data_IF_539210717399
#
_entry.id   IF_539210717399
#
_cell.length_a   1.000
_cell.length_b   1.000
_cell.length_c   1.000
_cell.angle_alpha   90.00
_cell.angle_beta   90.00
_cell.angle_gamma   90.00
#
_symmetry.space_group_name_H-M   'P 1'
#
loop_
_entity.id
_entity.type
_entity.pdbx_description
1 polymer ?
#
# COMPACT_ATOMS: atom_id res chain seq x y z
N UNK A 1 6.10 4.58 -24.52
CA UNK A 1 7.02 3.51 -23.83
C UNK A 1 7.30 3.13 -22.32
N UNK A 2 7.27 1.85 -21.97
CA UNK A 2 7.37 2.12 -20.54
C UNK A 2 8.26 2.41 -19.34
N UNK A 3 7.53 2.96 -18.36
CA UNK A 3 8.47 3.98 -17.54
C UNK A 3 9.31 3.16 -16.66
N UNK A 4 10.79 3.42 -17.21
CA UNK A 4 11.98 2.61 -16.23
C UNK A 4 11.94 2.97 -14.78
N UNK A 5 11.33 1.77 -14.19
CA UNK A 5 11.32 1.96 -12.47
C UNK A 5 12.73 1.84 -11.56
N UNK A 6 13.85 1.59 -12.02
CA UNK A 6 14.92 1.83 -11.77
C UNK A 6 15.50 2.62 -11.41
N UNK A 7 14.85 4.06 -12.10
CA UNK A 7 15.03 5.89 -12.02
C UNK A 7 14.69 6.43 -10.87
N UNK A 8 13.39 5.26 -10.51
CA UNK A 8 12.70 5.53 -8.87
C UNK A 8 13.74 4.96 -7.81
N UNK A 9 14.07 4.18 -7.75
CA UNK A 9 14.59 2.79 -6.85
C UNK A 9 15.42 3.74 -6.19
N UNK A 10 16.06 4.84 -6.33
CA UNK A 10 16.55 5.79 -5.54
C UNK A 10 16.21 5.80 -4.03
N UNK A 11 14.57 6.34 -4.42
CA UNK A 11 13.68 7.01 -3.16
C UNK A 11 13.16 5.91 -2.97
N UNK A 12 13.15 4.81 -2.58
CA UNK A 12 12.96 3.66 -2.03
C UNK A 12 14.08 3.11 -0.69
N UNK A 13 15.33 3.82 -0.63
CA UNK A 13 16.08 4.19 0.37
C UNK A 13 16.00 4.28 1.20
N UNK A 14 16.28 4.40 2.29
CA UNK A 14 15.87 4.76 3.83
C UNK A 14 16.69 6.54 3.56
N UNK A 15 15.75 7.13 3.96
CA UNK A 15 15.89 8.86 3.51
C UNK A 15 15.59 9.49 5.62
N UNK A 16 16.03 9.74 5.77
CA UNK A 16 16.31 9.71 7.27
C UNK A 16 14.69 10.95 7.90
N UNK A 17 14.09 11.58 6.63
CA UNK A 17 13.29 12.45 7.12
C UNK A 17 11.83 11.65 6.92
N UNK A 18 11.84 10.77 6.21
CA UNK A 18 10.50 9.81 6.00
C UNK A 18 10.58 8.43 6.61
N UNK A 19 11.72 8.30 6.79
CA UNK A 19 12.41 6.84 7.45
C UNK A 19 10.79 6.09 8.47
N UNK A 20 10.73 7.27 9.63
CA UNK A 20 10.22 6.72 10.70
C UNK A 20 7.91 6.66 10.32
N UNK A 21 8.02 7.43 9.24
CA UNK A 21 6.61 7.32 8.90
C UNK A 21 6.51 6.34 8.45
N UNK A 22 7.49 5.79 7.20
CA UNK A 22 7.26 4.61 6.18
C UNK A 22 7.34 3.40 7.22
N UNK A 23 8.43 3.00 8.05
CA UNK A 23 8.17 2.19 9.10
C UNK A 23 7.06 2.08 10.00
N UNK A 24 6.59 2.88 10.60
CA UNK A 24 5.16 3.18 11.43
C UNK A 24 4.07 2.24 10.27
N UNK A 25 3.85 2.95 9.21
CA UNK A 25 2.83 2.67 8.38
C UNK A 25 3.02 1.34 7.60
N UNK A 26 4.73 0.72 6.99
CA UNK A 26 4.95 -0.56 6.11
C UNK A 26 4.95 -1.41 6.71
N UNK A 27 4.94 -1.32 8.40
CA UNK A 27 4.54 -2.26 9.60
C UNK A 27 3.56 -2.94 10.16
N UNK A 28 2.95 -1.88 10.08
CA UNK A 28 1.37 -1.49 10.60
C UNK A 28 -0.03 -2.35 9.80
N UNK A 29 -0.17 -1.65 8.72
CA UNK A 29 -1.10 -2.28 7.49
C UNK A 29 -0.93 -3.85 7.29
N UNK A 30 0.12 -4.59 6.68
CA UNK A 30 0.56 -5.91 6.98
C UNK A 30 -0.48 -6.67 7.88
N UNK A 31 0.17 -6.44 9.58
CA UNK A 31 -0.57 -6.90 10.62
C UNK A 31 -2.04 -6.28 10.64
N UNK A 32 -2.60 -5.62 9.98
CA UNK A 32 -4.05 -5.41 9.88
C UNK A 32 -4.68 -6.27 8.99
N UNK A 33 -4.25 -6.76 7.56
CA UNK A 33 -4.47 -7.62 6.83
C UNK A 33 -4.40 -8.98 7.09
N UNK A 34 -3.30 -9.42 7.97
CA UNK A 34 -2.99 -10.72 8.82
C UNK A 34 -3.97 -11.12 9.88
N UNK A 35 -4.63 -9.73 10.31
CA UNK A 35 -5.91 -10.12 11.48
C UNK A 35 -7.21 -10.79 10.80
N UNK A 36 -7.16 -10.60 9.62
CA UNK A 36 -8.50 -10.60 8.43
C UNK A 36 -7.82 -11.52 7.86
N UNK A 37 -6.78 -12.00 7.14
CA UNK A 37 -6.58 -13.27 6.58
C UNK A 37 -6.63 -14.44 7.19
N UNK A 38 -7.03 -15.45 6.72
CA UNK A 38 -6.72 -16.77 7.11
C UNK A 38 -5.46 -17.08 6.85
N UNK A 39 -5.14 -18.10 8.17
CA UNK A 39 -3.37 -18.71 8.33
C UNK A 39 -2.92 -19.48 7.09
N UNK A 40 -2.23 -19.92 6.61
CA UNK A 40 -1.56 -20.69 5.93
C UNK A 40 -2.42 -20.58 4.32
N UNK A 41 -2.62 -19.39 3.79
CA UNK A 41 -2.97 -19.44 2.17
C UNK A 41 -1.93 -18.50 1.27
N UNK A 42 -2.49 -18.58 0.36
CA UNK A 42 -1.43 -18.53 -0.93
C UNK A 42 -1.58 -16.60 -1.53
N UNK A 43 -1.00 -16.31 -1.36
CA UNK A 43 -0.17 -15.12 -0.67
C UNK A 43 0.42 -14.36 -2.38
N UNK A 44 -0.24 -13.13 -3.06
CA UNK A 44 -0.19 -12.30 -4.37
C UNK A 44 0.20 -10.92 -3.57
N UNK A 45 1.34 -10.38 -3.79
CA UNK A 45 1.81 -9.05 -3.42
C UNK A 45 2.54 -8.47 -4.70
N UNK A 46 1.83 -7.28 -4.96
CA UNK A 46 2.45 -6.07 -5.87
C UNK A 46 3.47 -5.37 -5.06
N UNK A 47 4.87 -5.53 -5.85
CA UNK A 47 5.23 -4.54 -5.61
C UNK A 47 6.05 -5.05 -3.77
N UNK A 48 7.98 -4.79 -4.05
CA UNK A 48 8.56 -4.71 -2.76
C UNK A 48 8.81 -3.68 -2.27
N UNK A 49 8.37 -2.42 -2.78
CA UNK A 49 8.57 -0.83 -2.01
C UNK A 49 10.09 -0.86 -1.25
N UNK A 50 10.21 -0.70 -0.26
CA UNK A 50 10.92 -0.68 0.87
C UNK A 50 11.26 -2.10 1.75
N UNK A 51 10.19 -3.43 1.18
CA UNK A 51 10.71 -4.52 1.29
C UNK A 51 10.53 -4.93 3.15
N UNK A 52 9.69 -4.07 3.51
CA UNK A 52 9.08 -4.95 4.59
C UNK A 52 7.67 -5.60 4.70
N UNK A 53 7.13 -5.31 3.94
CA UNK A 53 5.68 -6.28 3.92
C UNK A 53 6.00 -7.62 3.41
N UNK A 54 6.46 -7.94 1.88
CA UNK A 54 7.50 -9.12 1.94
C UNK A 54 7.76 -10.08 3.03
N UNK A 55 8.14 -9.78 4.21
CA UNK A 55 8.41 -10.24 5.01
C UNK A 55 7.34 -10.98 6.14
N UNK A 56 6.41 -9.64 5.75
CA UNK A 56 5.19 -9.82 7.36
C UNK A 56 4.27 -10.84 6.33
N UNK A 57 3.99 -11.09 5.03
CA UNK A 57 3.58 -11.98 4.05
C UNK A 57 3.93 -13.68 3.87
N UNK A 58 5.12 -13.18 3.48
CA UNK A 58 5.82 -14.59 3.75
C UNK A 58 5.83 -15.91 4.53
N UNK A 59 6.45 -15.11 6.46
CA UNK A 59 5.94 -15.70 7.09
C UNK A 59 5.12 -16.14 7.90
N UNK A 60 3.53 -15.86 7.08
CA UNK A 60 2.38 -16.07 7.09
C UNK A 60 1.55 -16.79 6.64
N UNK A 61 1.50 -16.92 5.50
CA UNK A 61 1.25 -17.79 4.15
C UNK A 61 1.84 -18.81 3.58
N UNK A 62 1.38 -20.23 3.65
CA UNK A 62 1.87 -20.79 2.53
C UNK A 62 2.02 -20.83 1.50
N UNK A 63 2.37 -20.40 0.69
CA UNK A 63 2.97 -20.00 -0.35
C UNK A 63 2.88 -18.01 -0.20
N UNK A 64 4.29 -17.41 -1.02
CA UNK A 64 3.97 -15.79 -0.84
C UNK A 64 4.98 -15.30 -2.59
N UNK A 65 3.98 -14.74 -3.25
CA UNK A 65 4.94 -14.37 -4.43
C UNK A 65 4.67 -13.10 -4.55
N UNK A 66 5.90 -12.48 -4.52
CA UNK A 66 5.62 -10.55 -4.89
C UNK A 66 6.67 -10.76 -6.06
N UNK A 67 5.78 -9.41 -6.69
CA UNK A 67 6.04 -8.99 -8.32
C UNK A 67 6.67 -7.35 -7.93
N UNK A 68 7.81 -7.33 -9.02
CA UNK A 68 8.23 -6.08 -9.11
C UNK A 68 8.71 -5.94 -10.40
N UNK A 69 8.62 -4.48 -10.89
CA UNK A 69 9.19 -4.02 -12.30
C UNK A 69 10.53 -3.58 -12.17
N UNK A 70 11.38 -3.50 -11.04
CA UNK A 70 12.80 -3.33 -10.81
C UNK A 70 13.38 -3.83 -10.46
N UNK A 71 14.10 -4.19 -11.27
CA UNK A 71 15.65 -4.95 -10.77
C UNK A 71 16.02 -4.48 -9.67
N UNK A 72 16.60 -3.17 -9.71
CA UNK A 72 17.53 -2.83 -8.52
C UNK A 72 16.98 -2.95 -7.43
N UNK A 73 15.51 -2.91 -7.71
CA UNK A 73 15.16 -2.94 -5.84
C UNK A 73 14.81 -4.89 -5.33
N UNK A 74 14.83 -5.44 -6.43
CA UNK A 74 14.56 -6.78 -6.17
C UNK A 74 16.09 -7.26 -5.59
N UNK A 75 17.22 -7.03 -6.03
CA UNK A 75 18.30 -7.05 -5.63
C UNK A 75 18.84 -7.22 -5.03
N UNK A 76 18.40 -5.32 -4.26
CA UNK A 76 18.31 -5.19 -3.08
C UNK A 76 17.89 -5.98 -2.17
N UNK A 77 16.39 -5.89 -2.00
CA UNK A 77 15.45 -6.82 -0.90
C UNK A 77 15.99 -8.22 -1.05
N UNK A 78 16.64 -8.61 -1.91
CA UNK A 78 17.36 -10.47 -1.99
C UNK A 78 18.74 -10.22 -1.25
N UNK A 79 19.55 -8.81 -1.25
CA UNK A 79 20.94 -8.85 -0.49
C UNK A 79 20.35 -8.58 0.85
N UNK A 80 19.43 -7.73 1.06
CA UNK A 80 19.30 -7.50 2.20
C UNK A 80 18.24 -8.30 3.26
N UNK A 81 17.46 -9.47 2.60
CA UNK A 81 16.79 -10.35 3.49
C UNK A 81 17.56 -11.59 2.69
N UNK A 82 18.59 -12.56 2.98
CA UNK A 82 18.58 -13.35 2.14
C UNK A 82 17.78 -14.66 2.80
N UNK A 83 17.27 -14.49 4.09
CA UNK A 83 16.23 -15.19 4.62
C UNK A 83 14.90 -15.19 4.18
N UNK A 84 14.89 -14.55 3.31
CA UNK A 84 12.98 -14.60 2.40
C UNK A 84 13.00 -15.72 1.86
N UNK A 85 11.85 -16.41 2.23
CA UNK A 85 11.64 -18.13 1.97
C UNK A 85 10.48 -17.88 0.38
N UNK A 86 9.74 -16.52 0.52
CA UNK A 86 8.84 -16.32 -1.10
C UNK A 86 9.71 -16.12 -2.46
N UNK A 87 8.65 -16.50 -3.42
CA UNK A 87 9.34 -16.21 -4.52
C UNK A 87 9.10 -14.78 -4.94
N UNK A 88 10.04 -14.28 -5.41
CA UNK A 88 10.47 -12.94 -6.35
C UNK A 88 10.26 -12.83 -8.01
N UNK A 89 9.33 -12.43 -8.61
CA UNK A 89 8.93 -11.93 -9.75
C UNK A 89 9.21 -11.31 -10.83
N UNK A 90 10.29 -11.02 -11.32
CA UNK A 90 10.88 -9.71 -12.12
C UNK A 90 9.54 -9.21 -13.21
N UNK A 91 8.49 -8.58 -13.09
CA UNK A 91 7.70 -7.98 -14.40
C UNK A 91 6.82 -7.02 -14.17
N UNK A 92 6.71 -6.16 -14.59
CA UNK A 92 5.66 -4.91 -14.80
C UNK A 92 4.53 -5.86 -13.91
N UNK A 93 3.66 -4.99 -13.77
CA UNK A 93 2.01 -5.60 -13.35
C UNK A 93 1.37 -5.53 -14.71
N UNK A 94 1.64 -4.70 -15.48
CA UNK A 94 0.75 -5.04 -17.03
C UNK A 94 1.13 -5.86 -17.87
N UNK A 95 2.22 -6.86 -17.56
CA UNK A 95 2.89 -7.70 -18.17
C UNK A 95 2.36 -9.04 -17.69
N UNK A 96 2.33 -9.02 -16.30
CA UNK A 96 2.26 -10.36 -15.38
C UNK A 96 1.36 -11.10 -16.02
N UNK A 97 1.70 -12.42 -16.08
CA UNK A 97 1.05 -13.62 -16.69
C UNK A 97 1.51 -14.58 -15.81
N UNK A 98 0.30 -15.54 -15.19
CA UNK A 98 0.41 -16.61 -14.24
C UNK A 98 -0.83 -17.34 -14.51
N UNK A 99 -0.92 -19.36 -14.57
CA UNK A 99 -1.81 -20.17 -14.50
C UNK A 99 -2.25 -20.29 -13.13
N UNK A 100 -1.19 -19.77 -11.95
CA UNK A 100 -1.60 -19.51 -10.07
C UNK A 100 -2.87 -18.97 -9.82
N UNK A 101 -3.22 -19.26 -8.98
CA UNK A 101 -4.10 -18.72 -8.51
C UNK A 101 -4.10 -18.36 -7.09
N UNK A 102 -4.31 -17.44 -6.10
CA UNK A 102 -4.22 -16.84 -5.02
C UNK A 102 -5.28 -16.60 -4.27
N UNK A 103 -5.22 -16.74 -2.53
CA UNK A 103 -6.27 -16.58 -1.70
C UNK A 103 -6.43 -15.36 -1.53
N UNK A 104 -5.48 -14.30 -1.54
CA UNK A 104 -5.26 -13.20 -1.18
C UNK A 104 -4.35 -12.26 -2.36
N UNK A 105 -4.41 -11.03 -2.81
CA UNK A 105 -3.81 -10.42 -3.88
C UNK A 105 -3.56 -8.77 -2.65
N UNK A 106 -2.79 -8.65 -2.54
CA UNK A 106 -2.19 -7.44 -1.32
C UNK A 106 -1.43 -6.53 -3.04
N UNK A 107 -2.11 -4.91 -2.74
CA UNK A 107 -1.99 -3.82 -3.69
C UNK A 107 -1.49 -2.73 -2.44
N UNK A 108 -0.46 -2.74 -1.63
CA UNK A 108 -0.14 -1.65 -1.30
C UNK A 108 0.85 -0.43 -1.49
N UNK A 109 0.31 0.26 -1.47
CA UNK A 109 1.02 1.81 -2.31
C UNK A 109 1.32 1.20 -3.68
N UNK A 110 0.36 0.93 -4.58
CA UNK A 110 0.72 0.20 -6.21
C UNK A 110 -0.61 1.63 -6.74
N UNK A 111 -1.57 1.93 -6.55
CA UNK A 111 -2.59 2.14 -7.18
C UNK A 111 -1.76 3.69 -7.79
N UNK A 112 -1.66 4.49 -6.84
CA UNK A 112 -1.23 6.05 -6.84
C UNK A 112 0.40 5.66 -8.23
N UNK A 113 0.74 5.02 -7.96
CA UNK A 113 1.86 4.85 -9.66
C UNK A 113 1.57 4.20 -10.60
N UNK A 114 0.70 3.39 -10.93
CA UNK A 114 0.17 2.90 -12.24
C UNK A 114 -0.24 3.92 -12.98
N UNK A 115 -0.53 3.72 -14.29
CA UNK A 115 -1.05 4.71 -15.29
C UNK A 115 -2.39 4.33 -15.04
N UNK A 116 -2.89 2.74 -15.09
CA UNK A 116 -4.11 2.56 -15.01
C UNK A 116 -4.64 1.73 -13.56
N UNK A 117 -4.92 2.53 -13.10
CA UNK A 117 -5.32 1.77 -12.04
C UNK A 117 -6.97 0.37 -12.09
N UNK A 118 -7.58 0.78 -12.25
CA UNK A 118 -8.51 0.13 -12.93
C UNK A 118 -8.02 -1.10 -14.19
N UNK A 119 -7.44 -1.04 -14.81
CA UNK A 119 -6.76 -1.95 -15.77
C UNK A 119 -6.06 -2.94 -14.84
N UNK A 120 -5.66 -2.55 -14.05
CA UNK A 120 -4.26 -3.06 -12.74
C UNK A 120 -5.52 -4.56 -12.33
N UNK A 121 -5.99 -3.28 -11.36
CA UNK A 121 -7.30 -4.30 -10.70
C UNK A 121 -8.35 -5.41 -11.21
N UNK A 122 -8.83 -4.99 -12.88
CA UNK A 122 -9.39 -5.83 -13.44
C UNK A 122 -8.76 -7.28 -14.01
N UNK A 123 -7.17 -6.52 -14.09
CA UNK A 123 -6.53 -7.79 -14.45
C UNK A 123 -6.14 -8.81 -13.34
N UNK A 124 -5.60 -8.38 -12.14
CA UNK A 124 -5.46 -9.27 -11.02
C UNK A 124 -6.84 -10.03 -10.29
N UNK A 125 -7.76 -9.54 -10.35
CA UNK A 125 -9.29 -10.26 -10.06
C UNK A 125 -9.04 -11.19 -11.10
N UNK A 126 -8.67 -12.32 -12.01
CA UNK A 126 -8.92 -13.39 -12.81
C UNK A 126 -7.51 -14.28 -11.98
N UNK A 127 -6.51 -13.57 -11.34
CA UNK A 127 -6.00 -14.51 -10.35
C UNK A 127 -6.74 -14.63 -8.87
N UNK A 128 -7.23 -14.07 -8.88
CA UNK A 128 -8.09 -14.76 -7.46
C UNK A 128 -8.95 -16.25 -7.58
N UNK A 129 -8.51 -17.20 -6.65
CA UNK A 129 -9.21 -18.35 -6.18
C UNK A 129 -11.04 -17.79 -6.05
N UNK A 130 -11.93 -18.87 -5.86
CA UNK A 130 -13.35 -18.57 -5.70
C UNK A 130 -12.93 -18.29 -4.18
N UNK A 131 -13.87 -17.52 -3.69
CA UNK A 131 -13.96 -16.48 -2.26
C UNK A 131 -12.25 -15.82 -2.01
N UNK A 132 -11.59 -15.61 -2.91
CA UNK A 132 -10.44 -14.84 -2.43
C UNK A 132 -11.01 -13.48 -2.78
N UNK A 133 -9.42 -12.81 -2.58
CA UNK A 133 -9.69 -11.33 -1.98
C UNK A 133 -8.96 -10.40 -2.17
N UNK A 134 -8.85 -9.53 -2.46
CA UNK A 134 -7.65 -8.00 -2.53
C UNK A 134 -8.00 -7.40 -1.20
N UNK A 135 -6.70 -6.58 -0.97
CA UNK A 135 -6.43 -5.98 -0.14
C UNK A 135 -5.91 -4.66 -0.75
N UNK A 136 -5.69 -3.96 -0.45
CA UNK A 136 -5.84 -2.20 -1.57
C UNK A 136 -5.00 -1.22 -0.37
N UNK A 137 -3.52 -0.87 -0.16
CA UNK A 137 -3.61 0.49 0.49
C UNK A 137 -3.08 1.45 -0.39
N UNK A 138 -3.60 2.80 -0.27
CA UNK A 138 -3.36 3.93 -0.90
C UNK A 138 -3.18 4.94 0.05
N UNK A 139 -2.39 6.26 0.08
CA UNK A 139 -2.23 7.16 0.55
C UNK A 139 -3.57 8.15 0.08
N UNK A 140 -4.32 8.75 1.78
CA UNK A 140 -5.41 9.87 1.68
C UNK A 140 -5.39 11.10 1.60
N UNK A 141 -6.26 11.92 0.32
CA UNK A 141 -6.03 13.12 0.00
C UNK A 141 -6.67 13.85 1.29
N UNK A 142 -7.56 13.17 2.42
CA UNK A 142 -8.21 13.68 2.82
C UNK A 142 -7.99 13.90 4.26
N UNK A 143 -6.83 13.11 4.06
CA UNK A 143 -5.90 13.34 5.38
C UNK A 143 -6.32 14.14 6.69
N UNK A 144 -6.21 14.55 7.70
CA UNK A 144 -6.22 14.87 8.52
C UNK A 144 -4.63 16.27 8.57
N UNK A 145 -3.95 15.83 8.53
CA UNK A 145 -3.03 17.00 8.18
C UNK A 145 -2.64 17.57 6.66
N UNK A 146 -3.02 16.73 5.80
CA UNK A 146 -3.59 18.15 4.53
C UNK A 146 -4.95 18.60 4.61
N UNK A 147 -5.88 18.11 5.49
CA UNK A 147 -6.88 19.22 5.86
C UNK A 147 -6.70 20.49 6.31
N UNK A 148 -5.68 20.16 7.30
CA UNK A 148 -4.93 21.13 8.36
C UNK A 148 -3.79 22.65 7.24
N UNK A 149 -3.14 21.74 6.91
CA UNK A 149 -2.16 22.29 5.36
C UNK A 149 -3.28 23.23 4.56
N UNK A 150 -4.44 22.73 4.25
CA UNK A 150 -5.70 23.22 3.37
C UNK A 150 -5.96 24.50 4.04
N UNK A 151 -6.59 24.28 5.28
CA UNK A 151 -6.75 25.47 6.23
C UNK A 151 -5.93 26.82 6.37
N UNK A 152 -4.74 26.11 6.91
CA UNK A 152 -3.50 27.10 6.78
C UNK A 152 -3.04 28.11 5.59
N UNK A 153 -3.78 27.51 4.60
CA UNK A 153 -3.40 27.98 3.56
C UNK A 153 -1.56 27.49 2.82
N UNK A 154 -1.50 26.49 3.65
CA UNK A 154 -0.05 25.82 3.21
C UNK A 154 -0.10 25.14 1.50
N UNK A 155 -0.92 24.55 1.33
CA UNK A 155 -1.41 24.11 0.38
C UNK A 155 -2.76 24.25 -0.69
N UNK A 156 -2.87 24.57 -1.86
CA UNK A 156 -4.20 24.92 -2.69
C UNK A 156 -5.26 23.90 -3.05
N UNK A 157 -4.90 22.78 -2.76
CA UNK A 157 -5.85 21.61 -3.09
C UNK A 157 -5.41 20.53 -2.15
N UNK A 158 -6.20 19.43 -1.44
CA UNK A 158 -5.82 18.78 -1.46
C UNK A 158 -5.52 17.32 -1.82
N UNK A 159 -5.36 17.39 -3.35
CA UNK A 159 -5.31 16.34 -4.22
C UNK A 159 -3.90 16.69 -4.89
N UNK A 160 -3.30 17.60 -4.44
CA UNK A 160 -2.42 18.48 -5.16
C UNK A 160 -0.94 17.27 -4.80
N UNK A 161 -0.17 16.77 -5.80
CA UNK A 161 0.73 15.65 -5.35
C UNK A 161 2.23 16.85 -4.87
N UNK A 162 2.84 16.76 -3.85
CA UNK A 162 3.86 17.39 -3.35
C UNK A 162 5.15 16.96 -3.72
N UNK A 163 6.52 17.45 -3.47
CA UNK A 163 7.07 17.09 -3.95
C UNK A 163 8.22 15.72 -3.78
N UNK A 164 7.58 14.88 -2.48
CA UNK A 164 7.77 13.71 -2.08
C UNK A 164 6.78 12.64 -3.01
N UNK A 165 5.79 13.11 -3.64
CA UNK A 165 4.95 12.03 -4.14
C UNK A 165 5.32 12.05 -5.57
N UNK A 166 5.70 13.21 -5.85
CA UNK A 166 6.48 13.49 -7.30
C UNK A 166 7.74 12.41 -7.76
N UNK A 167 8.40 12.98 -6.45
CA UNK A 167 9.89 11.99 -6.40
C UNK A 167 10.09 10.43 -6.37
N UNK A 168 8.52 9.93 -5.28
CA UNK A 168 8.04 8.58 -5.63
C UNK A 168 7.12 8.10 -6.56
N UNK A 169 7.00 8.83 -7.56
CA UNK A 169 6.59 8.94 -8.80
C UNK A 169 5.27 8.28 -8.68
N UNK A 170 4.43 9.31 -7.63
CA UNK A 170 3.09 8.99 -7.46
C UNK A 170 2.27 10.19 -9.02
N UNK A 171 0.91 9.70 -9.55
CA UNK A 171 0.57 10.26 -10.59
C UNK A 171 -1.12 10.39 -10.08
N UNK A 172 -1.45 10.14 -9.05
CA UNK A 172 -2.77 10.42 -7.88
C UNK A 172 -2.75 10.70 -6.84
N UNK A 173 -3.97 11.15 -6.13
CA UNK A 173 -4.42 11.10 -4.73
C UNK A 173 -5.66 10.24 -4.41
N UNK A 174 -6.00 9.58 -3.73
CA UNK A 174 -7.00 8.75 -3.72
C UNK A 174 -7.88 9.50 -2.13
N UNK A 175 -9.14 8.80 -1.90
CA UNK A 175 -9.64 9.49 -0.73
C UNK A 175 -10.73 7.97 -0.55
N UNK A 176 -11.58 7.66 0.18
CA UNK A 176 -12.45 6.75 0.18
C UNK A 176 -13.46 6.52 -0.88
N UNK A 177 -13.53 7.75 -0.50
CA UNK A 177 -14.63 8.35 -2.62
C UNK A 177 -14.13 7.41 -3.19
N UNK A 178 -13.27 7.84 -3.62
CA UNK A 178 -12.35 7.71 -5.26
C UNK A 178 -11.70 5.87 -5.42
N UNK A 179 -11.40 5.74 -4.02
CA UNK A 179 -10.91 4.59 -4.36
C UNK A 179 -12.10 3.35 -4.23
N UNK A 180 -13.05 3.59 -3.50
CA UNK A 180 -14.03 2.73 -3.48
C UNK A 180 -14.61 3.07 -4.66
N UNK A 181 -14.76 3.56 -6.05
CA UNK A 181 -15.46 3.80 -6.96
C UNK A 181 -14.42 3.26 -7.54
N UNK A 182 -13.09 3.21 -7.64
CA UNK A 182 -12.37 2.46 -8.65
C UNK A 182 -12.37 0.94 -8.35
N UNK A 183 -12.39 0.46 -7.19
CA UNK A 183 -12.38 -1.03 -6.74
C UNK A 183 -13.74 -1.41 -7.57
N UNK A 184 -15.36 -0.82 -7.46
CA UNK A 184 -16.63 -0.81 -7.70
C UNK A 184 -16.07 -0.98 -9.20
N UNK A 185 -15.60 -0.57 -9.92
CA UNK A 185 -15.25 -0.45 -11.44
C UNK A 185 -14.77 -1.54 -12.21
N UNK A 186 -13.93 -1.73 -11.45
CA UNK A 186 -12.88 -3.08 -11.38
C UNK A 186 -13.62 -4.64 -11.35
N UNK A 187 -14.77 -4.17 -10.65
CA UNK A 187 -16.17 -5.36 -10.34
C UNK A 187 -15.77 -6.05 -9.56
N UNK A 188 -15.42 -5.28 -8.22
CA UNK A 188 -14.84 -5.63 -6.98
C UNK A 188 -16.55 -5.46 -5.92
N UNK A 189 -16.60 -5.73 -4.75
CA UNK A 189 -17.62 -5.37 -3.65
C UNK A 189 -16.81 -5.10 -2.43
N UNK A 190 -16.92 -4.11 -2.50
CA UNK A 190 -15.64 -3.66 -1.24
C UNK A 190 -16.72 -4.08 -0.18
N UNK A 191 -15.76 -5.13 0.91
CA UNK A 191 -16.20 -5.62 2.05
C UNK A 191 -15.62 -4.78 3.40
N UNK A 192 -14.68 -4.04 3.76
CA UNK A 192 -14.23 -3.51 5.05
C UNK A 192 -13.44 -2.08 4.15
N UNK A 193 -13.44 -1.24 4.97
CA UNK A 193 -12.48 0.11 5.29
C UNK A 193 -12.07 -0.05 6.56
N UNK A 194 -10.48 0.30 6.44
CA UNK A 194 -9.87 1.15 7.80
C UNK A 194 -8.52 2.09 7.40
N UNK A 195 -8.63 2.96 8.48
CA UNK A 195 -7.57 3.82 7.86
C UNK A 195 -6.08 3.51 8.45
N UNK A 196 -5.22 4.09 7.93
CA UNK A 196 -3.96 3.76 8.68
C UNK A 196 -2.99 5.03 9.13
N UNK A 197 -3.00 5.30 10.39
CA UNK A 197 -2.40 6.17 11.25
C UNK A 197 -2.77 7.72 10.76
N UNK A 198 -3.70 8.10 11.94
CA UNK A 198 -3.97 9.51 12.16
C UNK A 198 -2.97 10.45 12.70
N UNK A 199 -2.53 10.99 11.95
CA UNK A 199 -1.54 12.11 11.81
C UNK A 199 -1.84 13.60 11.92
N UNK A 200 -2.19 13.97 13.63
CA UNK A 200 -2.78 15.52 13.71
C UNK A 200 -1.43 16.57 13.74
N UNK A 201 0.01 15.99 13.74
CA UNK A 201 1.24 16.97 14.00
C UNK A 201 2.29 16.37 12.70
N UNK A 202 3.05 17.07 12.82
CA UNK A 202 4.21 16.24 11.71
C UNK A 202 5.00 15.48 12.57
N UNK A 203 5.42 14.24 12.24
CA UNK A 203 6.32 13.27 12.77
C UNK A 203 7.44 13.42 13.81
N UNK A 204 8.19 14.56 13.36
CA UNK A 204 9.38 15.56 14.33
C UNK A 204 8.55 15.71 15.70
N UNK A 205 7.52 16.63 15.52
CA UNK A 205 6.71 17.11 16.54
C UNK A 205 6.09 16.13 17.56
N UNK A 206 5.52 14.91 16.65
CA UNK A 206 5.08 14.24 17.85
C UNK A 206 6.46 13.06 18.10
N UNK A 207 7.63 13.34 17.62
CA UNK A 207 8.68 12.92 18.67
C UNK A 207 9.08 13.31 19.66
N UNK A 208 9.03 14.53 19.88
CA UNK A 208 9.36 15.46 20.99
C UNK A 208 8.46 15.92 21.99
N UNK A 209 7.21 14.62 22.10
CA UNK A 209 6.18 14.65 22.99
C UNK A 209 6.66 13.52 24.19
N UNK A 210 6.55 13.32 25.21
CA UNK A 210 6.59 12.54 26.06
C UNK A 210 5.84 11.31 25.69
N UNK A 211 6.40 10.00 26.14
CA UNK A 211 5.78 8.54 25.60
C UNK A 211 5.47 8.82 23.67
N UNK A 212 6.81 9.38 23.20
CA UNK A 212 6.22 9.14 21.55
C UNK A 212 6.33 8.27 21.13
N UNK A 213 6.46 6.75 21.33
CA UNK A 213 6.53 4.94 20.90
C UNK A 213 4.98 5.01 21.21
N UNK A 214 4.34 5.25 22.37
CA UNK A 214 3.21 4.92 22.85
C UNK A 214 2.13 5.88 22.10
N UNK A 215 2.40 7.00 21.92
CA UNK A 215 1.57 7.96 21.07
C UNK A 215 1.55 7.54 19.65
N UNK A 216 2.84 7.01 18.87
CA UNK A 216 2.65 6.82 17.75
C UNK A 216 1.61 6.00 17.46
N UNK A 217 1.85 4.07 18.64
CA UNK A 217 0.90 3.17 18.63
C UNK A 217 -0.54 3.70 18.72
N UNK A 218 -1.12 4.55 19.64
CA UNK A 218 -2.25 4.96 19.72
C UNK A 218 -2.96 5.54 18.45
N UNK A 219 -2.07 6.69 17.76
CA UNK A 219 -2.52 6.92 16.64
C UNK A 219 -2.59 5.88 15.66
N UNK A 220 -2.05 4.97 15.56
CA UNK A 220 -2.23 4.09 14.47
C UNK A 220 -3.37 3.05 15.12
N UNK A 221 -3.55 2.83 16.09
CA UNK A 221 -4.68 2.22 16.83
C UNK A 221 -6.30 2.69 16.33
N UNK A 222 -6.17 4.52 16.77
CA UNK A 222 -7.67 5.07 16.60
C UNK A 222 -7.59 5.16 15.32
N UNK A 223 -6.64 5.47 14.16
CA UNK A 223 -6.50 5.62 12.84
C UNK A 223 -7.17 4.65 12.23
N UNK A 224 -7.73 3.62 12.62
CA UNK A 224 -8.54 2.31 11.87
C UNK A 224 -10.04 2.58 11.69
N UNK A 225 -10.17 3.40 12.67
CA UNK A 225 -11.61 3.77 13.13
C UNK A 225 -12.01 5.38 12.12
N UNK A 226 -11.21 5.73 11.67
CA UNK A 226 -11.34 7.19 11.13
C UNK A 226 -10.58 7.26 9.66
N UNK A 227 -11.31 6.17 8.30
CA UNK A 227 -10.24 5.78 7.50
C UNK A 227 -10.68 7.50 6.51
N UNK A 228 -11.31 8.42 6.74
CA UNK A 228 -11.69 9.97 6.39
C UNK A 228 -10.48 10.83 6.96
N UNK A 229 -9.72 10.30 7.79
CA UNK A 229 -8.81 11.43 8.00
C UNK A 229 -7.57 10.55 8.40
N UNK A 230 -7.44 9.53 8.21
CA UNK A 230 -5.84 8.31 8.62
C UNK A 230 -4.93 9.65 6.55
N UNK A 231 -3.74 8.97 7.41
CA UNK A 231 -2.74 9.15 6.40
C UNK A 231 -2.90 8.54 5.25
N UNK A 232 -3.12 7.12 5.24
CA UNK A 232 -3.35 6.34 4.18
C UNK A 232 -4.70 5.43 4.60
N UNK A 233 -5.48 5.09 3.21
CA UNK A 233 -6.31 4.02 3.95
C UNK A 233 -6.25 2.53 3.77
N UNK A 234 -6.67 1.62 4.15
CA UNK A 234 -6.48 0.27 3.68
C UNK A 234 -8.18 -0.25 3.29
N UNK A 235 -8.20 -1.00 1.92
CA UNK A 235 -9.31 -1.31 1.69
C UNK A 235 -9.49 -3.01 1.29
N UNK A 236 -10.38 -3.48 2.24
CA UNK A 236 -10.70 -5.33 1.10
C UNK A 236 -11.89 -4.96 0.74
N UNK A 237 -11.90 -5.91 -0.48
CA UNK A 237 -12.52 -6.24 -1.29
C UNK A 237 -12.97 -7.93 -1.98
N UNK A 238 -13.98 -8.19 -2.74
CA UNK A 238 -14.13 -9.45 -3.21
C UNK A 238 -15.03 -9.65 -4.59
N UNK A 239 -14.59 -10.41 -5.31
CA UNK A 239 -15.13 -10.25 -6.84
C UNK A 239 -16.27 -10.02 -6.48
N UNK A 240 -16.95 -8.96 -7.80
CA UNK A 240 -18.58 -8.64 -7.24
C UNK A 240 -19.15 -10.56 -8.22
N UNK A 241 -20.45 -10.49 -7.84
CA UNK A 241 -20.93 -11.96 -8.41
C UNK A 241 -21.84 -11.83 -9.52
N UNK A 242 -21.97 -10.30 -9.69
CA UNK A 242 -22.46 -9.72 -11.02
C UNK A 242 -21.65 -9.74 -12.00
N UNK A 243 -21.86 -10.43 -13.39
CA UNK A 243 -21.67 -10.32 -14.35
C UNK A 243 -22.22 -8.87 -15.38
#
# INVERSE_FOLDING_TARGET
MKRNLDKEASEYQENAKTSLENELILNWYPKRILKRMLPQLDVLELGIGHGYTPLWFSKHSRKHVVIDGSQVVIDRFLQKYPEYNGTVVFSYFEDFDSQEKFDYIVMGFVLEHVDNPSLILTKFRKYLKPGGKIYVAVPNAKSLNRRLGFSMGMIDNIYNLNSNDLALGHQRQYCVDTLSKEIKIAGFNLTHVEGIYLKPLPVHILQGIDNADKNFQALLEVGVDFPELSVALLMEAEPSTDR
#
